data_IF_330636254215
#
_entry.id   IF_330636254215
#
_cell.length_a   1.000
_cell.length_b   1.000
_cell.length_c   1.000
_cell.angle_alpha   90.00
_cell.angle_beta   90.00
_cell.angle_gamma   90.00
#
_symmetry.space_group_name_H-M   'P 1'
#
loop_
_entity.id
_entity.type
_entity.pdbx_description
1 polymer ?
#
# COMPACT_ATOMS: atom_id res chain seq x y z
N UNK A 1 -26.52 -56.35 30.59
CA UNK A 1 -25.62 -55.82 30.99
C UNK A 1 -24.95 -55.24 30.19
N UNK A 2 -24.90 -53.59 29.94
CA UNK A 2 -24.02 -53.12 28.83
C UNK A 2 -22.30 -52.74 29.22
N UNK A 3 -21.51 -53.12 28.15
CA UNK A 3 -20.28 -52.38 28.48
C UNK A 3 -20.54 -50.95 27.43
N UNK A 4 -19.73 -50.13 28.44
CA UNK A 4 -19.15 -48.70 28.17
C UNK A 4 -17.81 -48.50 27.75
N UNK A 5 -17.62 -48.49 26.33
CA UNK A 5 -15.94 -47.90 26.01
C UNK A 5 -15.10 -46.53 26.65
N UNK A 6 -13.95 -46.97 26.61
CA UNK A 6 -13.10 -46.00 26.85
C UNK A 6 -12.93 -44.92 26.32
N UNK A 7 -13.52 -43.34 26.34
CA UNK A 7 -13.42 -42.14 25.61
C UNK A 7 -11.64 -41.76 25.41
N UNK A 8 -11.22 -41.65 24.35
CA UNK A 8 -9.74 -41.07 23.82
C UNK A 8 -10.21 -39.46 24.17
N UNK A 9 -8.71 -39.13 24.74
CA UNK A 9 -8.20 -37.58 24.92
C UNK A 9 -7.82 -37.38 23.52
N UNK A 10 -8.46 -36.19 22.90
CA UNK A 10 -7.36 -35.83 21.85
C UNK A 10 -6.35 -35.24 22.03
N UNK A 11 -5.25 -35.77 21.63
CA UNK A 11 -3.88 -34.92 22.18
C UNK A 11 -3.98 -33.48 21.38
N UNK A 12 -3.89 -32.39 22.52
CA UNK A 12 -3.80 -31.07 21.86
C UNK A 12 -2.31 -31.05 21.15
N UNK A 13 -2.29 -30.19 20.22
CA UNK A 13 -1.15 -30.55 19.22
C UNK A 13 -0.47 -29.20 19.48
N UNK A 14 0.17 -29.05 20.49
CA UNK A 14 1.22 -28.00 21.37
C UNK A 14 2.06 -27.39 20.13
N UNK A 15 1.65 -26.61 19.43
CA UNK A 15 2.83 -25.95 18.56
C UNK A 15 4.00 -25.66 19.60
N UNK A 16 5.05 -26.03 19.44
CA UNK A 16 6.21 -25.31 20.25
C UNK A 16 6.26 -23.92 19.37
N UNK A 17 6.22 -22.76 19.20
CA UNK A 17 6.12 -21.44 19.43
C UNK A 17 7.86 -21.35 20.20
N UNK A 18 8.55 -20.85 19.10
CA UNK A 18 10.02 -20.00 19.93
C UNK A 18 9.38 -18.67 20.50
N UNK A 19 10.15 -18.42 21.44
CA UNK A 19 10.38 -16.80 21.94
C UNK A 19 9.81 -15.75 20.98
N UNK A 20 10.80 -15.96 20.28
CA UNK A 20 10.74 -15.04 18.55
C UNK A 20 9.23 -14.96 18.38
N UNK A 21 8.51 -16.12 17.90
CA UNK A 21 6.81 -16.39 17.31
C UNK A 21 6.38 -16.17 18.29
N UNK A 22 6.34 -15.63 19.70
CA UNK A 22 5.14 -14.91 20.56
C UNK A 22 5.67 -13.78 20.15
N UNK A 23 6.47 -12.86 19.95
CA UNK A 23 6.03 -11.25 19.41
C UNK A 23 5.36 -11.05 18.38
N UNK A 24 5.82 -11.66 17.07
CA UNK A 24 4.97 -11.32 16.52
C UNK A 24 3.47 -11.09 16.15
N UNK A 25 2.73 -12.22 16.19
CA UNK A 25 1.58 -12.18 16.66
C UNK A 25 1.32 -10.61 17.35
N UNK A 26 2.16 -10.52 18.80
CA UNK A 26 1.34 -9.61 19.56
C UNK A 26 2.22 -8.06 18.54
N UNK A 27 3.29 -8.14 17.91
CA UNK A 27 3.26 -6.88 17.09
C UNK A 27 1.85 -6.86 16.30
N UNK A 28 1.29 -7.54 15.56
CA UNK A 28 0.23 -7.83 14.74
C UNK A 28 -0.68 -7.31 15.33
N UNK A 29 -1.64 -7.19 16.58
CA UNK A 29 -2.68 -7.08 17.11
C UNK A 29 -1.96 -5.86 17.63
N UNK A 30 -0.79 -5.19 18.01
CA UNK A 30 -0.55 -3.73 18.06
C UNK A 30 -1.12 -2.97 17.11
N UNK A 31 -0.32 -3.32 16.14
CA UNK A 31 -0.21 -2.38 14.91
C UNK A 31 -1.98 -2.37 14.47
N UNK A 32 -2.46 -3.92 14.54
CA UNK A 32 -3.91 -3.91 14.04
C UNK A 32 -4.83 -2.89 14.86
N UNK A 33 -4.75 -2.69 16.44
CA UNK A 33 -5.60 -1.73 17.76
C UNK A 33 -5.23 -0.73 17.27
N UNK A 34 -3.56 -0.26 17.29
CA UNK A 34 -3.39 1.04 16.62
C UNK A 34 -4.13 2.00 15.77
N UNK A 35 -3.86 1.29 14.39
CA UNK A 35 -4.36 1.70 12.80
C UNK A 35 -6.15 1.88 13.38
N UNK A 36 -6.46 0.98 13.85
CA UNK A 36 -8.24 1.04 14.07
C UNK A 36 -8.75 1.92 15.32
N UNK A 37 -8.22 2.41 16.48
CA UNK A 37 -8.11 3.34 17.27
C UNK A 37 -8.09 4.76 17.29
N UNK A 38 -6.73 4.46 16.39
CA UNK A 38 -6.44 5.89 16.20
C UNK A 38 -6.22 6.79 14.75
N UNK A 39 -5.94 6.35 13.86
CA UNK A 39 -5.40 6.65 12.30
C UNK A 39 -6.90 5.96 11.59
N UNK A 40 -7.96 5.45 11.48
CA UNK A 40 -8.76 5.48 10.86
C UNK A 40 -9.64 6.19 10.91
N UNK A 41 -9.95 6.57 9.42
CA UNK A 41 -11.26 8.18 9.35
C UNK A 41 -12.45 7.40 9.76
N UNK A 42 -13.62 8.31 10.06
CA UNK A 42 -15.30 7.77 9.92
C UNK A 42 -15.49 7.27 8.58
N UNK A 43 -14.86 7.52 7.43
CA UNK A 43 -15.27 7.00 6.17
C UNK A 43 -14.18 5.93 5.83
N UNK A 44 -13.64 5.42 6.86
CA UNK A 44 -12.72 3.74 6.65
C UNK A 44 -11.71 4.08 5.79
N UNK A 45 -11.07 5.19 5.59
CA UNK A 45 -9.69 5.46 5.01
C UNK A 45 -8.70 5.53 5.90
N UNK A 46 -7.31 5.43 6.25
CA UNK A 46 -6.14 5.57 6.52
C UNK A 46 -5.62 6.78 6.80
N UNK A 47 -5.48 7.76 7.63
CA UNK A 47 -5.13 9.06 7.63
C UNK A 47 -3.09 8.26 8.08
N UNK A 48 -2.54 9.73 7.19
CA UNK A 48 -0.95 9.52 7.00
C UNK A 48 -0.98 9.48 8.63
N UNK A 49 -1.31 10.22 9.54
CA UNK A 49 -0.55 10.65 10.58
C UNK A 49 -1.76 10.72 11.73
N UNK A 50 -1.42 10.40 12.82
CA UNK A 50 -2.45 10.63 13.96
C UNK A 50 -1.79 10.85 15.42
N UNK A 51 -2.44 11.67 16.38
CA UNK A 51 -1.79 11.89 17.57
C UNK A 51 -2.02 10.42 18.45
N UNK A 52 -1.64 10.35 19.98
CA UNK A 52 -2.24 9.08 20.55
C UNK A 52 -3.05 8.63 21.04
N UNK A 53 -4.47 9.75 21.04
CA UNK A 53 -6.05 10.06 21.48
C UNK A 53 -6.25 9.64 19.76
N UNK A 54 -5.52 9.06 18.76
CA UNK A 54 -6.53 9.52 17.23
C UNK A 54 -6.60 11.08 17.27
N UNK A 55 -6.10 12.13 17.48
CA UNK A 55 -6.15 13.32 17.48
C UNK A 55 -5.31 13.93 15.64
N UNK A 56 -6.49 14.29 15.07
CA UNK A 56 -6.04 14.72 13.30
C UNK A 56 -6.57 16.30 13.27
N UNK A 57 -5.93 17.02 12.55
CA UNK A 57 -6.05 18.11 11.76
C UNK A 57 -6.73 18.32 10.26
N UNK A 58 -7.98 17.95 10.02
CA UNK A 58 -8.45 17.75 8.52
C UNK A 58 -8.17 19.45 8.09
N UNK A 59 -8.24 18.98 6.60
CA UNK A 59 -8.33 20.14 5.82
C UNK A 59 -9.92 20.80 5.86
N UNK A 60 -10.18 21.95 5.86
CA UNK A 60 -11.55 22.85 5.65
C UNK A 60 -11.77 22.56 4.27
N UNK A 61 -13.11 22.75 3.86
CA UNK A 61 -13.51 23.06 2.31
C UNK A 61 -13.21 24.08 1.58
N UNK A 62 -12.18 25.46 2.64
CA UNK A 62 -11.95 26.61 1.93
C UNK A 62 -10.31 26.09 1.85
N UNK A 63 -9.52 25.36 3.14
CA UNK A 63 -8.31 25.15 2.73
C UNK A 63 -7.84 24.24 1.13
N UNK A 64 -8.92 23.00 1.05
CA UNK A 64 -8.99 22.28 -0.11
C UNK A 64 -9.33 23.18 -1.46
N UNK A 65 -10.53 23.79 -1.49
CA UNK A 65 -10.24 25.19 -2.76
C UNK A 65 -9.34 26.23 -2.67
N UNK A 66 -8.98 26.40 -1.90
CA UNK A 66 -7.66 27.46 -1.52
C UNK A 66 -6.25 26.40 -2.07
N UNK A 67 -5.98 25.35 -1.91
CA UNK A 67 -4.56 24.64 -1.95
C UNK A 67 -3.43 24.82 -0.97
N UNK A 68 -4.18 25.09 0.14
CA UNK A 68 -3.81 24.91 1.90
C UNK A 68 -3.43 23.50 2.00
N UNK A 69 -2.34 23.13 2.48
CA UNK A 69 -0.83 23.68 2.42
C UNK A 69 -0.61 23.74 0.95
N UNK A 70 -0.35 22.91 0.29
CA UNK A 70 -0.91 22.97 -1.63
C UNK A 70 -1.77 22.03 -2.25
N UNK A 71 -1.50 21.94 -3.31
CA UNK A 71 -2.51 21.81 -3.92
C UNK A 71 -2.34 20.35 -4.12
N UNK A 72 -1.39 19.47 -3.60
CA UNK A 72 -1.36 17.63 -4.01
C UNK A 72 -1.89 17.52 -2.40
N UNK A 73 -2.05 18.60 -1.52
CA UNK A 73 -2.83 17.56 -0.35
C UNK A 73 -1.25 17.28 0.93
N UNK A 74 -0.40 17.21 0.17
CA UNK A 74 0.97 17.08 1.08
C UNK A 74 1.44 17.22 2.01
N UNK A 75 1.40 16.62 3.12
CA UNK A 75 1.79 16.77 4.82
C UNK A 75 0.79 16.96 5.35
N UNK A 76 -0.36 16.45 5.16
CA UNK A 76 -1.39 16.89 5.45
C UNK A 76 -2.02 15.53 6.01
N UNK A 77 -2.85 15.19 7.11
CA UNK A 77 -3.58 13.69 7.55
C UNK A 77 -4.13 12.69 6.76
N UNK A 78 -4.23 13.51 5.66
CA UNK A 78 -5.57 12.81 4.02
C UNK A 78 -4.38 12.86 2.87
N UNK A 79 -2.95 12.75 3.37
CA UNK A 79 -2.55 12.83 1.95
C UNK A 79 -2.54 11.36 1.13
N UNK A 80 -2.46 10.48 1.80
CA UNK A 80 -2.28 9.24 0.95
C UNK A 80 -3.46 8.15 1.08
N UNK A 81 -4.70 8.55 1.39
CA UNK A 81 -5.56 7.81 1.33
C UNK A 81 -5.75 6.03 0.54
N UNK A 82 -5.59 6.96 -0.84
CA UNK A 82 -5.69 6.04 -1.59
C UNK A 82 -4.32 4.35 -1.47
N UNK A 83 -3.50 4.73 -1.32
CA UNK A 83 -2.12 4.47 -0.98
C UNK A 83 -2.39 3.35 0.03
N UNK A 84 -2.48 4.14 1.48
CA UNK A 84 -2.50 3.39 2.26
C UNK A 84 -3.48 2.48 2.51
N UNK A 85 -4.65 2.65 2.48
CA UNK A 85 -5.80 2.06 2.40
C UNK A 85 -5.89 0.71 1.78
N UNK A 86 -4.99 1.20 0.30
CA UNK A 86 -5.02 0.10 -0.68
C UNK A 86 -4.05 -0.79 -0.18
N UNK A 87 -3.20 -0.65 0.49
CA UNK A 87 -1.40 -1.71 1.26
C UNK A 87 -2.75 -2.09 2.25
N UNK A 88 -3.00 -1.24 2.92
CA UNK A 88 -3.74 -2.05 3.96
C UNK A 88 -4.60 -3.06 4.10
N UNK A 89 -5.43 -2.50 3.35
CA UNK A 89 -6.38 -3.88 2.75
C UNK A 89 -6.07 -4.85 2.04
N UNK A 90 -5.05 -5.17 1.69
CA UNK A 90 -4.13 -6.22 1.46
C UNK A 90 -4.09 -7.22 2.67
N UNK A 91 -3.40 -6.16 3.31
CA UNK A 91 -3.06 -7.24 4.65
C UNK A 91 -3.80 -7.55 5.62
N UNK A 92 -5.63 -6.59 5.93
CA UNK A 92 -6.34 -7.02 6.21
C UNK A 92 -7.04 -8.54 5.43
N UNK A 93 -7.07 -8.37 4.46
CA UNK A 93 -7.38 -9.66 3.72
C UNK A 93 -6.73 -10.61 4.19
N UNK A 94 -5.34 -11.12 4.21
CA UNK A 94 -4.35 -11.88 4.11
C UNK A 94 -4.73 -12.40 5.96
N UNK A 95 -5.18 -11.11 6.85
CA UNK A 95 -5.55 -11.18 8.46
C UNK A 95 -6.41 -12.32 8.68
N UNK A 96 -7.72 -12.03 7.93
CA UNK A 96 -8.79 -12.61 7.33
C UNK A 96 -8.54 -13.80 6.89
N UNK A 97 -8.18 -14.21 5.51
CA UNK A 97 -7.60 -15.61 5.60
C UNK A 97 -7.50 -16.42 6.31
N UNK A 98 -6.10 -16.28 7.21
CA UNK A 98 -5.81 -17.08 8.32
C UNK A 98 -6.37 -17.09 9.63
N UNK A 99 -7.41 -15.89 9.84
CA UNK A 99 -8.25 -15.85 11.28
C UNK A 99 -9.82 -15.31 10.32
N UNK A 100 -10.81 -15.90 9.98
CA UNK A 100 -11.91 -15.81 9.45
C UNK A 100 -12.58 -15.64 10.69
N UNK A 101 -12.89 -14.35 11.59
CA UNK A 101 -13.87 -13.98 12.60
C UNK A 101 -14.03 -13.02 11.26
N UNK A 102 -15.86 -12.40 12.11
CA UNK A 102 -16.89 -11.62 11.93
C UNK A 102 -16.31 -9.95 11.75
N UNK A 103 -15.12 -9.98 13.27
CA UNK A 103 -14.57 -8.78 12.96
C UNK A 103 -13.51 -8.25 12.02
N UNK A 104 -12.45 -9.33 11.26
CA UNK A 104 -11.54 -9.11 10.53
C UNK A 104 -12.46 -9.05 9.03
N UNK A 105 -13.74 -9.75 9.39
CA UNK A 105 -14.56 -9.62 7.64
C UNK A 105 -14.90 -8.17 7.66
N UNK A 106 -15.64 -7.89 8.85
CA UNK A 106 -16.10 -6.42 8.92
C UNK A 106 -14.75 -5.26 8.14
N UNK A 107 -13.81 -5.48 8.95
CA UNK A 107 -12.71 -4.46 8.70
C UNK A 107 -12.36 -4.60 7.03
N UNK A 108 -12.22 -5.97 6.64
CA UNK A 108 -12.10 -5.68 5.03
C UNK A 108 -13.16 -4.91 4.24
N UNK A 109 -14.35 -5.63 4.67
CA UNK A 109 -15.64 -4.78 3.80
C UNK A 109 -15.09 -3.13 4.31
N UNK A 110 -15.24 -2.19 5.33
CA UNK A 110 -14.81 -1.19 5.41
C UNK A 110 -13.52 -0.57 4.52
N UNK A 111 -12.44 -0.83 4.85
CA UNK A 111 -11.50 -0.55 4.06
C UNK A 111 -11.87 -0.71 2.33
N UNK A 112 -12.51 -1.53 2.10
CA UNK A 112 -13.17 -2.03 0.65
C UNK A 112 -14.00 -0.32 0.29
N UNK A 113 -14.73 0.09 1.33
CA UNK A 113 -15.63 0.83 0.86
C UNK A 113 -15.24 2.23 1.69
N UNK A 114 -14.06 2.60 2.00
CA UNK A 114 -13.09 3.56 1.98
C UNK A 114 -12.57 3.95 1.14
N UNK A 115 -12.48 3.41 0.50
CA UNK A 115 -11.42 2.93 -1.28
C UNK A 115 -12.52 3.37 -2.34
N UNK A 116 -14.15 2.56 -2.28
CA UNK A 116 -14.92 3.51 -3.06
C UNK A 116 -15.58 4.95 -2.82
N UNK A 117 -15.51 5.33 -1.29
CA UNK A 117 -15.07 6.60 -1.25
C UNK A 117 -14.90 7.67 -1.26
N UNK A 118 -13.08 7.13 -1.41
CA UNK A 118 -12.59 7.78 -2.35
C UNK A 118 -12.56 8.36 -3.74
N UNK A 119 -13.28 7.70 -4.99
CA UNK A 119 -14.14 7.76 -6.13
C UNK A 119 -14.77 8.24 -5.92
N UNK A 120 -15.91 8.11 -5.19
CA UNK A 120 -17.33 8.96 -4.91
C UNK A 120 -17.21 10.25 -5.11
N UNK A 121 -16.42 10.98 -3.89
CA UNK A 121 -16.17 12.31 -3.53
C UNK A 121 -15.39 13.35 -4.65
N UNK A 122 -14.84 12.50 -5.70
CA UNK A 122 -14.12 13.20 -6.61
C UNK A 122 -15.22 13.35 -8.14
N UNK A 123 -14.89 14.49 -8.82
CA UNK A 123 -16.04 14.79 -9.49
C UNK A 123 -15.98 14.74 -11.25
N UNK A 124 -14.33 14.49 -11.02
CA UNK A 124 -13.55 14.27 -12.63
C UNK A 124 -13.72 12.62 -12.80
N UNK A 125 -14.05 12.17 -13.73
CA UNK A 125 -13.28 10.81 -14.47
C UNK A 125 -12.43 10.37 -14.40
N UNK A 126 -11.98 9.25 -14.29
CA UNK A 126 -10.71 8.86 -13.53
C UNK A 126 -9.94 9.45 -12.22
N UNK A 127 -10.49 10.26 -11.35
CA UNK A 127 -10.12 10.62 -10.58
C UNK A 127 -9.96 9.85 -8.73
N UNK A 128 -9.20 9.79 -8.52
CA UNK A 128 -9.20 8.87 -7.33
C UNK A 128 -8.99 10.41 -5.92
N UNK A 129 -9.84 10.71 -4.92
CA UNK A 129 -9.10 11.24 -4.02
C UNK A 129 -7.74 10.56 -3.14
N UNK A 130 -7.13 11.84 -2.59
CA UNK A 130 -5.97 11.79 -1.26
C UNK A 130 -6.70 11.22 0.04
N UNK A 131 -7.27 11.45 -0.13
CA UNK A 131 -8.33 11.76 1.48
C UNK A 131 -9.60 12.86 1.39
N UNK A 132 -10.25 12.57 2.84
CA UNK A 132 -11.50 13.66 2.49
C UNK A 132 -11.40 14.55 3.56
N UNK A 133 -11.72 15.64 3.73
CA UNK A 133 -11.98 16.79 4.86
C UNK A 133 -12.80 16.66 5.61
N UNK A 134 -13.50 18.17 6.42
CA UNK A 134 -14.09 18.09 7.35
C UNK A 134 -15.28 18.10 7.60
N UNK A 135 -15.94 18.18 6.30
CA UNK A 135 -17.50 18.41 5.81
C UNK A 135 -17.62 16.86 5.26
N UNK A 136 -17.02 16.00 5.41
CA UNK A 136 -16.94 14.58 4.71
C UNK A 136 -16.66 14.38 2.94
N UNK A 137 -17.04 15.84 2.50
CA UNK A 137 -17.14 15.88 1.34
C UNK A 137 -15.54 16.66 0.48
N UNK A 138 -15.14 17.22 0.97
CA UNK A 138 -14.16 18.66 0.26
C UNK A 138 -12.87 17.32 0.76
N UNK A 139 -11.95 17.88 -0.85
CA UNK A 139 -10.54 16.93 -0.83
C UNK A 139 -9.75 18.23 -1.91
N UNK A 140 -8.41 17.56 -1.97
CA UNK A 140 -7.66 18.65 -2.69
C UNK A 140 -7.51 17.93 -4.25
N UNK A 141 -7.25 18.96 -5.27
CA UNK A 141 -7.74 18.62 -6.48
C UNK A 141 -6.68 17.73 -6.91
N UNK A 142 -5.18 17.76 -5.99
CA UNK A 142 -4.25 16.43 -6.59
C UNK A 142 -4.64 14.75 -6.53
N UNK A 143 -4.84 14.25 -7.51
CA UNK A 143 -4.74 12.26 -7.46
C UNK A 143 -3.45 11.95 -7.70
N UNK A 144 -3.15 10.93 -7.44
CA UNK A 144 -1.86 10.24 -8.12
C UNK A 144 -1.26 9.36 -8.58
N UNK A 145 -0.58 9.01 -9.38
CA UNK A 145 -0.07 7.62 -9.64
C UNK A 145 0.15 6.36 -8.36
N UNK A 146 0.57 6.94 -7.93
CA UNK A 146 0.55 6.28 -5.99
C UNK A 146 -0.57 6.06 -5.21
N UNK A 147 -1.65 6.80 -5.53
CA UNK A 147 -3.05 6.86 -5.01
C UNK A 147 -3.64 5.49 -5.75
N UNK A 148 -3.47 5.84 -7.09
CA UNK A 148 -4.44 5.27 -8.13
C UNK A 148 -4.21 3.91 -8.33
N UNK A 149 -2.75 3.43 -8.01
CA UNK A 149 -2.29 1.93 -8.13
C UNK A 149 -2.38 1.53 -7.20
N UNK A 150 -2.60 1.69 -5.75
CA UNK A 150 -2.48 0.81 -4.53
C UNK A 150 -4.07 0.33 -4.51
N UNK A 151 -5.09 1.62 -4.67
CA UNK A 151 -6.08 1.35 -5.04
C UNK A 151 -7.02 0.69 -5.79
N UNK A 152 -6.09 -0.13 -7.07
CA UNK A 152 -6.78 -1.08 -7.33
C UNK A 152 -5.88 -2.74 -7.04
N UNK A 153 -4.78 -2.17 -6.28
CA UNK A 153 -3.93 -3.16 -5.72
C UNK A 153 -5.14 -3.93 -4.57
N UNK A 154 -5.40 -3.00 -3.64
CA UNK A 154 -6.54 -3.38 -2.66
C UNK A 154 -7.93 -3.88 -2.89
N UNK A 155 -7.98 -3.14 -3.97
CA UNK A 155 -9.86 -3.86 -4.56
C UNK A 155 -9.33 -5.23 -5.01
N UNK A 156 -8.38 -5.26 -5.43
CA UNK A 156 -8.16 -6.59 -6.09
C UNK A 156 -8.38 -7.69 -4.92
N UNK A 157 -7.22 -7.25 -4.08
CA UNK A 157 -7.30 -8.15 -2.83
C UNK A 157 -8.56 -8.37 -2.06
N UNK A 158 -9.50 -7.67 -2.14
CA UNK A 158 -10.88 -8.04 -1.57
C UNK A 158 -11.88 -8.45 -2.20
N UNK A 159 -11.54 -8.33 -3.71
CA UNK A 159 -12.75 -9.27 -4.96
C UNK A 159 -12.15 -10.19 -4.79
N UNK A 160 -10.94 -11.13 -4.44
CA UNK A 160 -10.21 -12.40 -4.17
C UNK A 160 -10.23 -12.89 -3.22
N UNK A 161 -11.71 -12.33 -1.98
CA UNK A 161 -11.76 -13.16 -0.86
C UNK A 161 -12.92 -14.20 -1.04
N UNK A 162 -13.76 -14.05 0.15
CA UNK A 162 -14.78 -15.16 -0.07
C UNK A 162 -15.70 -14.34 0.54
N UNK A 163 -15.33 -12.78 0.60
CA UNK A 163 -16.17 -11.80 1.90
C UNK A 163 -17.17 -11.43 1.16
N UNK A 164 -16.69 -10.75 -0.48
CA UNK A 164 -17.82 -10.12 -1.13
C UNK A 164 -18.92 -11.06 -1.84
N UNK A 165 -20.44 -10.55 -1.10
CA UNK A 165 -21.30 -11.43 -2.20
C UNK A 165 -20.95 -11.42 -3.56
N UNK A 166 -21.73 -11.77 -4.67
CA UNK A 166 -22.05 -11.73 -5.92
C UNK A 166 -22.09 -10.20 -6.45
N UNK A 167 -23.59 -9.78 -5.96
CA UNK A 167 -23.67 -8.34 -6.16
C UNK A 167 -22.35 -7.45 -5.65
N UNK A 168 -21.57 -7.66 -4.19
CA UNK A 168 -20.72 -6.72 -4.49
C UNK A 168 -19.43 -6.99 -5.09
N UNK A 169 -19.07 -8.22 -5.54
CA UNK A 169 -17.65 -8.64 -5.96
C UNK A 169 -18.19 -7.82 -7.68
N UNK A 170 -19.31 -7.33 -7.97
CA UNK A 170 -20.10 -7.11 -9.44
C UNK A 170 -19.70 -5.55 -9.28
N UNK A 171 -20.01 -4.86 -8.10
CA UNK A 171 -19.80 -3.76 -7.49
C UNK A 171 -18.47 -3.02 -7.71
N UNK A 172 -17.58 -4.10 -7.27
CA UNK A 172 -16.08 -4.04 -7.29
C UNK A 172 -15.40 -3.92 -8.56
N UNK A 173 -15.77 -4.83 -9.37
CA UNK A 173 -15.38 -5.30 -10.87
C UNK A 173 -15.67 -3.81 -10.94
N UNK A 174 -17.00 -2.98 -11.51
CA UNK A 174 -17.60 -2.01 -12.03
C UNK A 174 -16.97 -0.94 -11.70
N UNK A 175 -16.68 -0.57 -10.60
CA UNK A 175 -15.70 -0.01 -9.69
C UNK A 175 -14.50 0.45 -10.10
N UNK A 176 -13.69 -0.52 -10.62
CA UNK A 176 -12.56 -0.91 -11.29
C UNK A 176 -12.52 -0.23 -12.66
N UNK A 177 -13.69 -1.25 -13.36
CA UNK A 177 -13.71 -0.91 -14.83
C UNK A 177 -14.27 0.40 -15.20
N UNK A 178 -15.16 1.14 -14.04
CA UNK A 178 -15.08 2.49 -14.26
C UNK A 178 -13.64 3.61 -14.20
N UNK A 179 -12.74 2.92 -13.71
CA UNK A 179 -12.05 3.86 -13.38
C UNK A 179 -10.43 3.72 -14.43
N UNK A 180 -10.90 2.06 -14.79
CA UNK A 180 -9.12 2.18 -16.05
C UNK A 180 -10.16 2.17 -17.43
N UNK A 181 -11.39 2.45 -17.61
CA UNK A 181 -11.95 2.92 -18.95
C UNK A 181 -11.68 4.21 -19.26
N UNK A 182 -11.91 4.76 -17.90
CA UNK A 182 -11.28 6.88 -18.28
C UNK A 182 -10.17 6.33 -18.31
N UNK A 183 -9.53 5.84 -17.61
CA UNK A 183 -7.70 6.29 -17.82
C UNK A 183 -7.10 6.02 -18.91
N UNK A 184 -7.24 4.64 -19.32
CA UNK A 184 -7.45 4.61 -21.08
C UNK A 184 -7.88 5.10 -22.31
N UNK A 185 -9.21 5.84 -21.52
CA UNK A 185 -9.36 6.80 -22.48
C UNK A 185 -8.68 8.31 -22.66
N UNK A 186 -8.00 8.48 -21.52
CA UNK A 186 -6.97 9.87 -21.53
C UNK A 186 -5.58 9.26 -21.50
N UNK A 187 -5.23 8.33 -22.54
CA UNK A 187 -4.14 7.52 -22.50
C UNK A 187 -3.25 7.46 -21.13
N UNK A 188 -4.01 7.13 -19.98
CA UNK A 188 -3.29 6.55 -18.61
C UNK A 188 -2.74 7.93 -17.97
N UNK A 189 -3.03 9.13 -18.24
CA UNK A 189 -2.80 10.13 -17.28
C UNK A 189 -3.54 10.11 -16.09
N UNK A 190 -2.94 10.55 -15.24
CA UNK A 190 -3.65 10.28 -13.78
C UNK A 190 -4.08 12.16 -13.91
N UNK A 191 -5.50 11.75 -13.92
CA UNK A 191 -6.76 13.26 -13.35
C UNK A 191 -6.66 13.86 -11.68
N UNK A 192 -6.83 14.70 -12.16
CA UNK A 192 -7.08 15.40 -11.05
C UNK A 192 -8.42 16.31 -11.01
N UNK A 193 -8.79 16.56 -10.31
CA UNK A 193 -10.29 17.13 -9.73
C UNK A 193 -10.63 18.47 -10.23
N UNK A 194 -9.74 19.53 -11.05
CA UNK A 194 -9.79 20.32 -11.72
C UNK A 194 -9.12 20.45 -13.00
N UNK A 195 -9.33 21.54 -13.87
CA UNK A 195 -8.91 21.40 -15.19
C UNK A 195 -6.99 21.64 -15.35
N UNK A 196 -6.48 20.64 -16.22
CA UNK A 196 -4.82 20.97 -16.23
C UNK A 196 -4.31 20.36 -15.15
N UNK A 197 -4.81 19.63 -13.76
CA UNK A 197 -4.08 19.28 -13.04
C UNK A 197 -3.94 17.90 -12.78
N UNK A 198 -2.33 17.76 -13.50
CA UNK A 198 -2.60 16.03 -13.78
C UNK A 198 -1.27 15.32 -13.03
N UNK A 199 -1.35 14.57 -12.32
CA UNK A 199 -0.36 13.86 -11.45
C UNK A 199 0.17 12.50 -11.66
N UNK A 200 1.11 12.69 -12.88
CA UNK A 200 1.49 11.14 -13.40
C UNK A 200 0.96 10.39 -14.48
N UNK A 201 1.20 9.18 -15.14
CA UNK A 201 1.42 8.73 -16.00
C UNK A 201 1.54 7.46 -16.21
N UNK A 202 0.90 6.43 -16.49
CA UNK A 202 1.39 5.09 -16.63
C UNK A 202 2.15 4.25 -17.98
N UNK A 203 2.19 5.84 -19.17
CA UNK A 203 2.86 5.28 -20.13
C UNK A 203 4.74 5.85 -19.91
N UNK A 204 4.70 6.08 -18.53
CA UNK A 204 5.92 6.57 -18.90
C UNK A 204 7.34 5.44 -18.80
N UNK A 205 8.42 5.37 -18.81
CA UNK A 205 9.40 5.01 -18.91
C UNK A 205 10.64 4.32 -17.55
N UNK A 206 9.58 4.36 -16.54
CA UNK A 206 10.44 3.34 -15.60
C UNK A 206 9.20 2.48 -14.89
N UNK A 207 10.52 2.08 -13.82
CA UNK A 207 10.07 0.35 -13.47
C UNK A 207 8.38 0.45 -13.31
N UNK A 208 8.19 1.49 -12.26
CA UNK A 208 7.14 1.19 -11.64
C UNK A 208 6.13 1.61 -12.79
N UNK A 209 5.98 2.59 -14.19
CA UNK A 209 5.00 2.73 -14.98
C UNK A 209 4.94 1.64 -15.76
N UNK A 210 5.93 0.62 -16.06
CA UNK A 210 5.87 -0.21 -16.78
C UNK A 210 5.06 -1.56 -15.66
N UNK A 211 5.03 -1.43 -14.48
CA UNK A 211 4.54 -2.46 -13.91
C UNK A 211 2.99 -2.39 -13.40
N UNK A 212 2.50 -0.98 -13.33
CA UNK A 212 1.37 -0.55 -13.13
C UNK A 212 0.44 -0.71 -14.15
N UNK A 213 0.82 -0.17 -15.12
CA UNK A 213 -0.16 -0.70 -17.09
C UNK A 213 -0.10 -2.00 -16.74
N UNK A 214 1.08 -2.56 -17.04
CA UNK A 214 0.87 -4.34 -16.97
C UNK A 214 -0.01 -4.64 -16.16
N UNK A 215 -0.37 -4.36 -14.47
CA UNK A 215 -1.06 -5.06 -13.78
C UNK A 215 -2.42 -4.99 -13.95
N UNK A 216 -2.68 -3.52 -13.77
CA UNK A 216 -4.04 -2.96 -14.46
C UNK A 216 -4.87 -3.93 -15.43
N UNK A 217 -4.02 -3.69 -16.20
CA UNK A 217 -4.63 -4.61 -17.90
C UNK A 217 -4.93 -5.72 -17.14
N UNK A 218 -3.70 -6.91 -16.61
CA UNK A 218 -4.35 -7.43 -15.81
C UNK A 218 -5.20 -8.34 -14.73
N UNK A 219 -5.70 -7.38 -14.47
CA UNK A 219 -6.16 -7.04 -13.11
C UNK A 219 -7.69 -6.76 -13.54
N UNK A 220 -7.76 -5.88 -14.75
CA UNK A 220 -8.97 -5.41 -15.45
C UNK A 220 -9.56 -6.70 -16.56
N UNK A 221 -8.70 -7.53 -17.31
CA UNK A 221 -8.83 -8.84 -17.78
C UNK A 221 -9.46 -9.82 -16.38
N UNK A 222 -9.03 -10.16 -15.43
CA UNK A 222 -9.58 -10.60 -14.13
C UNK A 222 -10.90 -10.96 -13.32
N UNK A 223 -10.97 -9.43 -13.39
CA UNK A 223 -12.05 -9.05 -12.37
C UNK A 223 -13.60 -8.92 -13.61
N UNK A 224 -13.44 -8.56 -15.22
CA UNK A 224 -14.14 -8.83 -16.20
C UNK A 224 -14.37 -9.78 -16.69
N UNK A 225 -13.64 -10.35 -16.90
CA UNK A 225 -13.22 -11.51 -18.48
C UNK A 225 -13.40 -10.66 -19.76
N UNK A 226 -13.60 -9.22 -19.69
CA UNK A 226 -13.71 -9.13 -21.28
C UNK A 226 -12.25 -9.01 -21.80
N UNK A 227 -11.88 -9.71 -23.04
CA UNK A 227 -10.78 -9.55 -23.66
C UNK A 227 -9.89 -8.32 -24.38
N UNK A 228 -10.69 -7.41 -24.60
CA UNK A 228 -9.93 -6.12 -24.48
C UNK A 228 -8.64 -6.11 -23.42
N UNK A 229 -9.48 -6.00 -22.08
CA UNK A 229 -8.02 -6.10 -21.61
C UNK A 229 -6.81 -6.72 -21.35
N UNK A 230 -7.29 -7.77 -21.88
CA UNK A 230 -6.03 -8.70 -22.10
C UNK A 230 -5.17 -9.15 -23.78
N UNK A 231 -5.88 -8.14 -24.34
CA UNK A 231 -5.21 -7.67 -25.53
C UNK A 231 -4.32 -6.68 -24.79
N UNK A 232 -4.81 -5.71 -24.28
CA UNK A 232 -4.04 -4.34 -23.96
C UNK A 232 -3.11 -5.18 -23.34
N UNK A 233 -2.86 -6.00 -22.24
CA UNK A 233 -1.94 -6.14 -21.44
C UNK A 233 -0.84 -6.72 -22.18
N UNK A 234 -1.15 -8.06 -22.74
CA UNK A 234 -0.07 -8.18 -24.04
C UNK A 234 0.95 -7.04 -25.22
N UNK A 235 -0.19 -6.81 -25.54
CA UNK A 235 0.68 -5.40 -26.22
C UNK A 235 0.84 -4.20 -25.34
N UNK A 236 1.06 -3.97 -24.72
CA UNK A 236 1.69 -3.13 -23.48
C UNK A 236 2.84 -3.39 -22.86
N UNK A 237 3.10 -5.17 -22.69
CA UNK A 237 3.69 -5.50 -22.37
C UNK A 237 5.31 -5.85 -23.40
N UNK A 238 4.83 -6.30 -24.91
CA UNK A 238 5.30 -6.40 -26.16
C UNK A 238 5.75 -4.89 -26.55
N UNK A 239 4.88 -3.68 -26.84
CA UNK A 239 5.32 -2.59 -27.32
C UNK A 239 6.40 -2.02 -26.44
N UNK A 240 7.08 -1.51 -27.42
CA UNK A 240 8.64 -0.33 -27.11
C UNK A 240 7.69 1.02 -26.58
N UNK A 241 8.43 1.06 -25.64
CA UNK A 241 8.11 2.61 -24.83
C UNK A 241 8.78 3.62 -26.12
N UNK A 242 8.56 4.89 -25.53
CA UNK A 242 9.73 5.78 -26.31
C UNK A 242 10.78 6.15 -26.29
N UNK A 243 11.63 4.96 -25.82
CA UNK A 243 13.21 4.91 -25.74
C UNK A 243 13.36 3.56 -26.19
N UNK A 244 12.61 2.77 -26.70
CA UNK A 244 12.94 1.43 -27.50
C UNK A 244 12.99 0.41 -26.70
N UNK A 245 12.62 0.33 -25.53
CA UNK A 245 12.38 -0.62 -24.53
C UNK A 245 11.23 -1.36 -24.40
N UNK A 246 10.82 -2.54 -24.40
CA UNK A 246 9.85 -3.38 -24.13
C UNK A 246 9.17 -3.22 -22.76
N UNK A 247 8.13 -2.99 -22.13
CA UNK A 247 7.85 -2.71 -20.67
C UNK A 247 8.17 -3.79 -20.07
N UNK A 248 8.01 -5.95 -20.62
CA UNK A 248 8.21 -7.01 -20.01
C UNK A 248 9.60 -6.78 -19.62
N UNK A 249 10.87 -6.14 -20.62
CA UNK A 249 12.25 -6.18 -20.41
C UNK A 249 12.10 -4.93 -19.07
N UNK A 250 11.71 -4.09 -19.01
CA UNK A 250 11.60 -2.65 -17.88
C UNK A 250 11.38 -3.71 -16.96
N UNK A 251 10.32 -4.75 -16.67
CA UNK A 251 9.85 -5.20 -15.14
C UNK A 251 10.96 -6.11 -14.82
N UNK A 252 11.59 -7.41 -15.94
CA UNK A 252 12.47 -7.75 -15.96
C UNK A 252 14.08 -7.37 -15.54
N UNK A 253 14.20 -6.02 -15.57
CA UNK A 253 14.91 -5.29 -15.07
C UNK A 253 15.44 -5.06 -13.59
N UNK A 254 13.97 -5.06 -13.15
CA UNK A 254 13.39 -4.41 -11.46
C UNK A 254 13.51 -3.20 -11.86
N UNK A 255 13.23 -2.63 -10.30
CA UNK A 255 13.38 -0.97 -9.99
C UNK A 255 14.74 -0.25 -10.11
N UNK A 256 15.58 1.08 -10.61
CA UNK A 256 16.47 1.35 -10.30
C UNK A 256 17.27 1.21 -9.02
N UNK A 257 18.10 2.13 -8.66
CA UNK A 257 18.99 2.08 -7.14
C UNK A 257 17.35 2.58 -6.31
N UNK A 258 17.73 1.70 -5.04
CA UNK A 258 16.26 1.57 -4.34
C UNK A 258 16.69 2.78 -3.46
N UNK A 259 16.68 4.27 -3.42
CA UNK A 259 16.54 5.13 -2.53
C UNK A 259 15.93 4.80 -1.03
N UNK A 260 16.16 5.06 -0.07
CA UNK A 260 15.38 4.62 1.12
C UNK A 260 14.01 5.80 1.04
N UNK A 261 13.47 7.02 0.29
CA UNK A 261 12.74 7.30 0.24
C UNK A 261 11.82 7.09 -0.77
N UNK A 262 11.66 6.00 -1.66
CA UNK A 262 10.98 5.64 -2.48
C UNK A 262 10.83 4.26 -2.35
N UNK A 263 11.62 3.35 -1.19
CA UNK A 263 10.94 1.70 -0.83
C UNK A 263 9.57 1.74 -0.65
N UNK A 264 8.70 2.82 -0.44
CA UNK A 264 7.37 2.44 -0.04
C UNK A 264 6.50 2.37 -1.24
N UNK A 265 6.28 2.89 -2.12
CA UNK A 265 5.82 3.20 -3.46
C UNK A 265 6.61 1.35 -3.87
N UNK A 266 7.77 1.69 -4.19
CA UNK A 266 8.42 0.09 -4.74
C UNK A 266 7.94 -1.11 -3.90
N UNK A 267 7.73 -0.90 -3.25
CA UNK A 267 7.06 -2.28 -2.27
C UNK A 267 5.36 -2.54 -2.88
N UNK A 268 4.60 -1.93 -3.58
CA UNK A 268 3.30 -1.61 -4.05
C UNK A 268 3.56 -2.57 -5.62
N UNK A 269 4.66 -1.72 -6.32
CA UNK A 269 5.14 -2.04 -7.47
C UNK A 269 5.81 -4.22 -7.24
N UNK A 270 6.63 -3.94 -5.91
CA UNK A 270 7.08 -5.32 -6.05
C UNK A 270 5.86 -6.41 -5.81
N UNK A 271 4.50 -5.84 -4.86
CA UNK A 271 3.78 -6.78 -4.61
C UNK A 271 2.97 -7.03 -6.13
N UNK A 272 2.90 -6.15 -6.86
CA UNK A 272 1.90 -6.35 -7.98
C UNK A 272 2.75 -7.34 -9.18
N UNK A 273 4.23 -7.67 -8.97
CA UNK A 273 4.81 -8.17 -9.88
C UNK A 273 4.88 -9.71 -9.44
N UNK A 274 4.33 -9.90 -8.33
CA UNK A 274 4.12 -11.12 -7.64
C UNK A 274 2.93 -11.69 -8.19
N UNK A 275 2.06 -11.07 -7.97
CA UNK A 275 0.73 -11.20 -8.49
C UNK A 275 0.73 -11.40 -10.02
N UNK A 276 1.52 -10.81 -10.84
CA UNK A 276 1.85 -11.21 -12.48
C UNK A 276 2.62 -13.04 -12.03
N UNK A 277 2.92 -13.05 -11.73
CA UNK A 277 4.17 -14.19 -11.26
C UNK A 277 3.50 -14.93 -11.24
N UNK A 278 2.64 -14.99 -10.33
CA UNK A 278 1.35 -16.26 -9.76
C UNK A 278 0.79 -16.27 -10.67
N UNK A 279 -0.23 -15.18 -11.75
CA UNK A 279 -1.14 -15.38 -12.62
C UNK A 279 -0.57 -15.91 -14.00
N UNK A 280 0.69 -15.86 -14.31
CA UNK A 280 0.86 -16.18 -15.58
C UNK A 280 1.70 -17.67 -15.56
N UNK A 281 1.13 -17.77 -16.79
CA UNK A 281 1.57 -19.15 -17.68
C UNK A 281 2.25 -19.11 -18.25
N UNK A 282 2.78 -18.60 -19.21
CA UNK A 282 3.80 -18.38 -19.76
C UNK A 282 5.22 -18.80 -19.13
N UNK A 283 5.91 -19.39 -19.53
CA UNK A 283 6.92 -19.97 -18.54
C UNK A 283 8.04 -18.88 -19.28
N UNK A 284 8.29 -18.11 -20.25
CA UNK A 284 9.16 -17.06 -20.24
C UNK A 284 8.84 -15.96 -19.64
N UNK A 285 7.79 -15.44 -19.77
CA UNK A 285 7.07 -13.89 -18.87
C UNK A 285 7.39 -14.63 -17.40
N UNK A 286 6.87 -15.44 -16.68
CA UNK A 286 7.32 -16.15 -15.28
C UNK A 286 8.49 -16.20 -14.92
N UNK A 287 9.17 -15.98 -15.68
CA UNK A 287 10.61 -16.39 -15.74
C UNK A 287 11.13 -14.78 -15.29
N UNK A 288 10.72 -14.03 -16.28
CA UNK A 288 10.69 -12.31 -16.09
C UNK A 288 10.78 -12.30 -15.01
N UNK A 289 9.25 -12.12 -14.25
CA UNK A 289 9.22 -11.34 -13.04
C UNK A 289 9.79 -12.24 -11.97
N UNK A 290 10.15 -13.64 -11.92
CA UNK A 290 11.03 -14.15 -10.84
C UNK A 290 12.07 -13.48 -10.63
N UNK A 291 12.77 -12.73 -12.08
CA UNK A 291 14.22 -12.72 -12.01
C UNK A 291 14.17 -11.08 -11.11
N UNK A 292 12.98 -10.42 -11.80
CA UNK A 292 12.46 -9.41 -11.33
C UNK A 292 12.33 -9.07 -9.75
N UNK A 293 11.83 -10.09 -9.46
CA UNK A 293 11.29 -10.54 -7.86
C UNK A 293 12.40 -10.46 -6.83
N UNK A 294 13.58 -11.41 -7.55
CA UNK A 294 14.89 -11.44 -6.93
C UNK A 294 15.66 -10.05 -6.75
N UNK A 295 15.63 -9.28 -7.59
CA UNK A 295 16.63 -8.04 -8.30
C UNK A 295 16.36 -7.22 -7.28
N UNK A 296 15.20 -7.15 -7.34
CA UNK A 296 14.59 -6.05 -6.38
C UNK A 296 14.51 -6.05 -4.70
N UNK A 297 14.53 -7.66 -4.30
CA UNK A 297 14.76 -7.93 -3.21
C UNK A 297 16.00 -7.72 -2.68
N UNK A 298 17.15 -8.09 -3.35
CA UNK A 298 18.62 -7.99 -3.38
C UNK A 298 18.71 -6.76 -3.26
N UNK A 299 18.29 -5.43 -4.00
CA UNK A 299 18.42 -4.12 -3.83
C UNK A 299 17.46 -3.58 -2.39
N UNK A 300 16.29 -4.59 -1.87
CA UNK A 300 16.10 -3.89 -0.60
C UNK A 300 16.80 -4.23 0.98
N UNK A 301 17.50 -5.01 0.84
CA UNK A 301 18.53 -5.58 1.73
C UNK A 301 19.15 -4.53 2.74
N UNK A 302 20.02 -4.12 1.92
CA UNK A 302 20.53 -2.88 2.59
C UNK A 302 20.07 -1.91 3.70
N UNK A 303 18.27 -1.29 2.89
CA UNK A 303 17.77 -0.59 3.79
C UNK A 303 17.31 -1.26 4.97
N UNK A 304 16.91 -2.25 5.05
CA UNK A 304 16.74 -2.77 6.64
C UNK A 304 17.42 -2.28 7.58
N UNK A 305 18.56 -2.05 7.54
CA UNK A 305 19.65 -1.10 8.64
C UNK A 305 19.16 0.00 9.25
N UNK A 306 18.04 0.76 8.23
CA UNK A 306 18.03 2.23 8.97
C UNK A 306 16.79 2.34 9.60
N UNK A 307 16.24 1.18 10.29
CA UNK A 307 15.55 1.02 11.61
C UNK A 307 16.45 1.47 12.82
N UNK A 308 17.63 1.92 12.92
CA UNK A 308 18.80 1.89 13.87
C UNK A 308 18.95 3.40 13.67
N UNK A 309 18.32 3.83 12.90
CA UNK A 309 18.51 5.37 13.03
C UNK A 309 17.48 6.29 14.11
N UNK A 310 16.55 4.53 14.37
CA UNK A 310 15.33 5.74 15.36
C UNK A 310 15.87 5.38 16.82
N UNK A 311 15.90 6.26 17.44
CA UNK A 311 16.55 6.56 18.66
C UNK A 311 14.95 5.69 19.64
N UNK A 312 14.83 4.34 20.47
CA UNK A 312 13.86 3.98 21.20
C UNK A 312 13.36 4.43 22.60
N UNK A 313 14.47 5.57 22.71
CA UNK A 313 14.55 5.90 24.14
C UNK A 313 14.09 7.22 23.82
N UNK A 314 14.19 8.19 22.65
CA UNK A 314 14.07 9.75 22.58
C UNK A 314 12.69 9.86 22.37
N UNK A 315 12.05 10.88 22.96
CA UNK A 315 10.80 11.64 22.47
C UNK A 315 10.64 12.72 21.34
N UNK A 316 10.06 12.48 20.51
CA UNK A 316 10.17 13.13 19.29
C UNK A 316 8.96 14.14 19.80
N UNK A 317 8.69 15.68 19.49
CA UNK A 317 7.82 16.16 19.27
C UNK A 317 6.95 15.80 18.07
N UNK A 318 5.29 15.93 18.67
CA UNK A 318 4.57 16.00 17.89
C UNK A 318 3.22 16.78 17.61
N UNK A 319 2.88 16.68 16.24
CA UNK A 319 2.05 18.13 16.42
C UNK A 319 0.50 17.71 14.84
N UNK A 320 -0.44 17.52 15.46
CA UNK A 320 -1.56 17.00 14.15
C UNK A 320 -1.78 18.46 13.66
N UNK A 321 -1.12 19.80 14.06
CA UNK A 321 -2.08 20.57 13.32
C UNK A 321 -0.49 21.16 11.72
N UNK A 322 -0.70 20.95 11.09
CA UNK A 322 -0.28 21.11 9.81
C UNK A 322 -0.03 23.01 8.90
N UNK A 323 -0.99 23.42 9.69
CA UNK A 323 -0.50 24.83 9.42
C UNK A 323 0.53 25.78 9.83
N UNK A 324 1.34 24.94 10.56
CA UNK A 324 2.39 25.15 11.39
C UNK A 324 3.39 24.92 10.38
N UNK A 325 3.35 24.27 8.99
CA UNK A 325 4.54 24.39 7.93
C UNK A 325 4.68 25.87 7.18
N UNK A 326 3.70 26.73 7.68
CA UNK A 326 3.24 27.81 6.89
C UNK A 326 3.58 28.98 7.55
N UNK A 327 4.44 29.79 7.62
CA UNK A 327 5.05 30.21 5.93
C UNK A 327 6.07 28.93 5.47
N UNK A 328 6.34 28.73 4.11
CA UNK A 328 5.98 29.29 3.36
C UNK A 328 4.61 29.02 2.75
N UNK A 329 3.99 29.95 2.13
CA UNK A 329 2.70 29.74 1.26
C UNK A 329 2.36 30.48 0.07
N UNK A 330 2.20 30.09 -0.82
CA UNK A 330 1.88 31.09 -2.34
C UNK A 330 0.97 30.36 -2.98
N UNK A 331 0.22 31.32 -4.11
CA UNK A 331 -0.78 30.81 -5.44
C UNK A 331 -0.16 29.45 -6.20
N UNK A 332 -0.87 28.78 -6.51
CA UNK A 332 -0.28 27.43 -7.39
C UNK A 332 -1.12 27.53 -8.97
N UNK A 333 -0.50 27.49 -9.87
CA UNK A 333 -1.04 27.61 -10.61
C UNK A 333 -1.46 26.03 -11.17
N UNK A 334 -0.53 25.11 -11.12
CA UNK A 334 0.19 24.25 -11.38
C UNK A 334 0.33 22.90 -10.88
N UNK A 335 0.54 21.93 -11.15
CA UNK A 335 0.98 20.64 -10.10
C UNK A 335 2.51 20.98 -9.95
N UNK A 336 3.30 21.44 -11.23
CA UNK A 336 4.51 22.06 -10.89
C UNK A 336 4.76 22.90 -9.81
N UNK A 337 4.08 23.95 -9.61
CA UNK A 337 4.11 24.96 -8.48
C UNK A 337 3.37 24.77 -7.41
N UNK A 338 2.88 23.50 -7.17
CA UNK A 338 2.22 23.10 -5.88
C UNK A 338 3.07 21.97 -5.49
N UNK A 339 4.35 21.32 -5.93
CA UNK A 339 5.24 20.49 -5.93
C UNK A 339 6.35 21.19 -5.25
N UNK A 340 6.53 22.40 -5.88
CA UNK A 340 7.90 22.84 -5.68
C UNK A 340 7.78 24.12 -3.96
N UNK A 341 6.32 24.33 -3.96
CA UNK A 341 5.75 24.75 -2.90
C UNK A 341 5.96 23.65 -1.54
N UNK A 342 5.58 22.54 -2.19
CA UNK A 342 5.38 21.46 -1.11
C UNK A 342 6.66 20.89 -0.56
N UNK A 343 7.81 21.05 -1.69
CA UNK A 343 8.90 20.49 -1.29
C UNK A 343 9.72 21.88 -0.37
N UNK A 344 9.49 22.96 -0.32
CA UNK A 344 9.85 24.14 0.29
C UNK A 344 9.40 24.17 1.93
N UNK A 345 8.19 23.40 1.95
CA UNK A 345 7.25 23.32 3.06
C UNK A 345 7.77 21.80 3.79
N UNK A 346 8.60 20.93 3.17
CA UNK A 346 9.01 19.57 4.35
C UNK A 346 10.07 20.17 4.99
N UNK A 347 10.60 20.73 4.33
CA UNK A 347 11.65 21.62 5.92
C UNK A 347 11.11 21.79 7.00
N UNK A 348 10.49 22.74 6.74
CA UNK A 348 9.55 23.34 8.02
C UNK A 348 8.56 22.15 8.64
N UNK A 349 8.14 21.64 7.74
CA UNK A 349 7.20 20.46 8.46
C UNK A 349 8.14 19.56 9.36
N UNK A 350 9.35 19.33 9.34
CA UNK A 350 10.13 18.10 9.62
C UNK A 350 10.68 18.68 11.14
N UNK A 351 10.81 20.22 11.13
CA UNK A 351 11.18 20.69 12.13
C UNK A 351 10.40 21.11 12.83
N UNK A 352 8.92 21.38 12.51
CA UNK A 352 7.62 21.18 13.45
C UNK A 352 7.01 20.11 13.83
N UNK A 353 7.50 18.97 13.52
CA UNK A 353 6.86 17.76 13.83
C UNK A 353 7.94 16.54 13.59
N UNK A 354 9.15 16.70 14.35
CA UNK A 354 10.32 15.98 14.00
C UNK A 354 9.84 14.48 14.65
N UNK A 355 8.68 14.21 14.94
CA UNK A 355 8.62 12.80 15.26
C UNK A 355 7.93 11.53 13.95
N UNK A 356 7.03 12.49 13.12
CA UNK A 356 6.77 12.12 11.45
C UNK A 356 8.00 12.29 10.68
N UNK A 357 9.19 12.81 10.76
CA UNK A 357 10.64 13.18 10.32
C UNK A 357 11.08 11.98 10.32
N UNK A 358 11.34 11.88 11.71
CA UNK A 358 12.32 10.39 11.91
C UNK A 358 11.58 9.11 11.48
N UNK A 359 10.08 9.14 11.97
CA UNK A 359 9.23 7.81 11.11
C UNK A 359 9.55 7.32 10.03
N UNK A 360 9.26 8.20 9.14
CA UNK A 360 9.30 8.75 7.67
C UNK A 360 10.81 8.13 7.38
N UNK A 361 12.09 8.56 7.95
CA UNK A 361 13.38 8.21 7.37
C UNK A 361 14.16 6.98 8.21
N UNK A 362 13.38 6.28 9.31
CA UNK A 362 14.27 5.05 9.85
C UNK A 362 12.72 3.86 9.80
N UNK A 363 11.69 4.14 10.26
CA UNK A 363 10.72 2.93 10.46
C UNK A 363 10.38 2.55 9.28
N UNK A 364 9.79 3.71 7.78
CA UNK A 364 9.02 3.21 6.67
C UNK A 364 10.47 2.29 5.67
N UNK A 365 11.31 3.31 5.44
CA UNK A 365 11.76 2.34 4.59
C UNK A 365 12.53 1.01 4.92
N UNK A 366 12.89 0.80 6.25
CA UNK A 366 12.98 -0.42 6.68
C UNK A 366 11.67 -1.60 6.57
N UNK A 367 10.70 -1.49 6.90
CA UNK A 367 9.56 -1.62 6.85
C UNK A 367 9.60 -2.54 5.91
N UNK A 368 9.52 -1.46 4.68
CA UNK A 368 9.27 -2.02 2.98
C UNK A 368 10.48 -2.42 2.90
N UNK A 369 11.51 -2.62 3.01
CA UNK A 369 12.15 -3.21 2.36
C UNK A 369 11.85 -4.59 3.14
N UNK A 370 11.62 -4.84 4.32
CA UNK A 370 11.29 -6.57 4.50
C UNK A 370 10.00 -6.82 3.79
N UNK A 371 8.95 -6.18 3.45
CA UNK A 371 8.03 -6.72 3.09
C UNK A 371 8.81 -6.73 1.58
N UNK A 372 9.46 -5.89 0.33
CA UNK A 372 10.40 -6.51 -0.28
C UNK A 372 10.65 -7.60 -0.79
N UNK A 373 11.24 -8.04 0.24
CA UNK A 373 12.29 -9.14 0.66
C UNK A 373 11.09 -10.41 1.03
N UNK A 374 10.22 -10.28 1.44
CA UNK A 374 9.06 -11.24 1.73
C UNK A 374 8.37 -12.00 0.33
N UNK A 375 8.28 -10.83 -0.83
CA UNK A 375 7.62 -10.55 -1.44
C UNK A 375 8.10 -11.36 -2.95
N UNK A 376 9.53 -11.36 -2.21
CA UNK A 376 10.58 -11.96 -3.94
C UNK A 376 10.44 -13.47 -3.92
N UNK A 377 9.56 -14.17 -2.90
CA UNK A 377 9.30 -15.43 -3.28
C UNK A 377 10.75 -16.52 -3.33
N UNK A 378 11.74 -15.80 -2.73
CA UNK A 378 13.25 -16.44 -2.90
C UNK A 378 12.99 -17.13 -1.50
N UNK A 379 12.63 -18.22 -1.20
CA UNK A 379 13.39 -18.79 0.56
C UNK A 379 14.65 -19.10 0.81
N UNK A 380 15.47 -19.11 -0.11
CA UNK A 380 16.69 -18.91 0.93
C UNK A 380 16.81 -17.47 1.21
N UNK A 381 16.81 -16.54 0.05
CA UNK A 381 16.96 -14.89 0.85
C UNK A 381 16.38 -14.23 1.97
N UNK A 382 14.92 -14.83 1.64
CA UNK A 382 14.03 -14.59 3.03
C UNK A 382 14.55 -15.28 4.38
N UNK A 383 14.90 -16.56 4.45
CA UNK A 383 15.74 -17.04 5.76
C UNK A 383 17.04 -16.49 6.10
N UNK A 384 17.79 -16.03 5.03
CA UNK A 384 18.59 -15.21 5.09
C UNK A 384 18.12 -14.41 5.67
N UNK A 385 17.55 -13.17 6.23
CA UNK A 385 16.96 -11.86 6.45
C UNK A 385 16.32 -11.92 7.42
N UNK A 386 15.55 -13.08 7.34
CA UNK A 386 14.09 -12.88 8.37
C UNK A 386 14.46 -12.30 10.04
N UNK A 387 15.56 -12.78 10.17
CA UNK A 387 16.12 -12.17 11.79
C UNK A 387 16.28 -10.98 11.64
N UNK A 388 16.93 -10.03 10.50
CA UNK A 388 16.86 -8.40 10.44
C UNK A 388 15.29 -8.16 10.32
N UNK A 389 14.66 -8.95 9.75
CA UNK A 389 13.13 -8.27 9.43
C UNK A 389 12.49 -8.45 10.62
N UNK A 390 12.59 -9.79 11.79
CA UNK A 390 12.18 -9.75 13.02
C UNK A 390 12.59 -8.54 13.60
N UNK A 391 13.98 -8.29 13.80
CA UNK A 391 14.62 -6.95 14.44
C UNK A 391 13.97 -5.43 14.46
N UNK A 392 13.85 -5.59 12.94
CA UNK A 392 12.88 -4.57 12.44
C UNK A 392 11.78 -4.49 13.37
N UNK A 393 10.62 -5.11 13.03
CA UNK A 393 9.05 -5.58 13.47
C UNK A 393 9.16 -5.02 14.77
N UNK A 394 10.29 -5.61 16.12
CA UNK A 394 10.54 -5.99 17.33
C UNK A 394 10.61 -4.67 17.40
N UNK A 395 11.66 -4.15 16.83
CA UNK A 395 11.80 -2.72 17.81
C UNK A 395 10.72 -1.70 18.14
N UNK A 396 10.46 -1.86 17.37
CA UNK A 396 9.26 -0.07 17.82
C UNK A 396 7.92 -0.90 18.40
N UNK A 397 8.01 0.40 19.25
CA UNK A 397 6.24 0.56 20.53
C UNK A 397 5.57 1.69 19.34
N UNK A 398 4.44 0.58 18.84
CA UNK A 398 3.51 0.92 18.28
C UNK A 398 2.49 1.84 18.57
N UNK A 399 2.41 2.17 19.93
CA UNK A 399 1.60 3.09 20.40
C UNK A 399 2.04 4.62 21.01
N UNK A 400 3.73 3.99 20.63
CA UNK A 400 4.33 5.37 20.32
C UNK A 400 4.71 6.19 19.12
N UNK A 401 3.74 5.46 18.09
CA UNK A 401 4.23 6.01 16.63
C UNK A 401 3.36 7.19 16.41
N UNK A 402 3.57 7.70 15.35
CA UNK A 402 2.52 8.96 14.82
C UNK A 402 2.27 9.00 13.51
N UNK A 403 3.14 7.75 12.72
CA UNK A 403 3.34 7.96 11.03
C UNK A 403 2.51 6.20 10.58
N UNK A 404 1.35 6.25 10.08
CA UNK A 404 0.31 4.84 9.77
C UNK A 404 1.22 3.73 9.02
N UNK A 405 2.50 4.56 8.27
CA UNK A 405 3.14 3.44 7.50
C UNK A 405 3.66 1.99 8.25
N UNK A 406 4.10 1.83 9.71
CA UNK A 406 3.85 0.96 10.28
C UNK A 406 2.63 0.09 9.61
N UNK A 407 1.38 0.21 9.51
CA UNK A 407 0.65 -0.83 9.03
C UNK A 407 1.52 -1.93 7.54
N UNK A 408 2.72 -1.40 7.58
CA UNK A 408 3.46 -2.42 6.53
C UNK A 408 3.70 -3.81 7.44
N UNK A 409 3.65 -3.77 8.59
CA UNK A 409 4.15 -4.86 9.80
C UNK A 409 3.27 -5.64 9.38
N UNK A 410 1.97 -6.18 9.04
CA UNK A 410 0.64 -6.48 8.79
C UNK A 410 1.13 -7.06 7.80
N UNK A 411 1.41 -6.37 6.57
CA UNK A 411 1.56 -7.09 5.14
C UNK A 411 2.72 -7.79 5.34
N UNK A 412 4.07 -7.69 6.05
CA UNK A 412 4.98 -8.58 6.50
C UNK A 412 5.12 -10.16 7.03
N UNK A 413 4.10 -9.80 8.15
CA UNK A 413 3.72 -10.89 9.43
C UNK A 413 2.91 -11.84 7.96
N UNK A 414 1.48 -11.32 7.96
CA UNK A 414 0.77 -11.97 6.98
C UNK A 414 1.30 -12.81 5.84
N UNK A 415 2.00 -11.85 4.79
CA UNK A 415 2.45 -12.78 3.65
C UNK A 415 3.55 -13.78 3.75
N UNK A 416 4.59 -13.90 4.98
CA UNK A 416 5.68 -14.80 5.36
C UNK A 416 4.69 -16.17 5.80
N UNK A 417 3.66 -15.72 6.53
CA UNK A 417 2.73 -17.16 7.27
C UNK A 417 2.38 -17.83 5.69
N UNK A 418 1.53 -17.17 4.92
CA UNK A 418 1.32 -17.62 3.51
C UNK A 418 2.44 -18.37 2.69
N UNK A 419 3.64 -17.58 2.52
CA UNK A 419 4.29 -18.46 2.10
C UNK A 419 4.59 -19.86 2.23
N UNK A 420 4.92 -19.59 4.08
CA UNK A 420 5.41 -21.03 4.72
C UNK A 420 4.00 -22.11 4.31
N UNK A 421 3.07 -22.15 4.60
CA UNK A 421 2.14 -23.24 3.99
C UNK A 421 2.16 -23.32 3.22
N UNK A 422 2.46 -22.17 1.99
CA UNK A 422 2.74 -22.94 0.39
C UNK A 422 4.30 -23.96 0.11
N UNK A 423 5.10 -23.87 1.00
CA UNK A 423 6.08 -25.05 0.88
C UNK A 423 6.23 -26.07 1.85
N UNK A 424 5.35 -25.76 2.65
CA UNK A 424 4.81 -27.29 3.70
C UNK A 424 4.25 -27.97 2.71
N UNK A 425 3.38 -27.53 1.61
CA UNK A 425 2.37 -28.85 1.09
C UNK A 425 2.70 -29.20 -0.31
N UNK A 426 4.19 -28.74 -0.49
CA UNK A 426 4.73 -29.37 -1.87
C UNK A 426 5.86 -30.57 -1.11
N UNK A 427 5.27 -31.61 -1.42
CA UNK A 427 6.62 -33.02 -1.30
C UNK A 427 6.88 -32.51 -2.16
N UNK A 428 8.71 -32.39 -1.81
CA UNK A 428 10.14 -32.59 -2.82
C UNK A 428 9.84 -33.77 -3.71
#
# INVERSE_FOLDING_TARGET
MFKLPSLLVPALLLWNLSAGDAGLPAAAESVNRNLWSRFMSPDSVLYDYAGPAGEVVLPTPEECRRHIPNGLGWWTPVENGGFFTGMYLIAAADRYRQNPTAENREKVKRLAGGLYRLQDVGKTPGFIARGIGTDGECHYAASSNDQVFPWFLGLWSYWNTDIPTDAERAECAGRMARLAGELEKINWLIPGDMPDFTRGWWLGENFCSAVHLSSVTRIMYEVTKDEHWKELHYRYLNEPDRKGVRRRDRIAAGMDDLAPWSAWFNSNAQYAVRELYRLETDPALRELYRKSLRTNAEKAVPLLSLHRKYDTAATYAFTPDWHRMMPPWREQKNERDAQTLALEQIGVWDRACPAIAVEKASLKPAICAGYIIVLSEQPELIEQHWPQIEEVILRFNYDKLHYSAFFYVENVIYDRTRNGEKTKKTPR
#
